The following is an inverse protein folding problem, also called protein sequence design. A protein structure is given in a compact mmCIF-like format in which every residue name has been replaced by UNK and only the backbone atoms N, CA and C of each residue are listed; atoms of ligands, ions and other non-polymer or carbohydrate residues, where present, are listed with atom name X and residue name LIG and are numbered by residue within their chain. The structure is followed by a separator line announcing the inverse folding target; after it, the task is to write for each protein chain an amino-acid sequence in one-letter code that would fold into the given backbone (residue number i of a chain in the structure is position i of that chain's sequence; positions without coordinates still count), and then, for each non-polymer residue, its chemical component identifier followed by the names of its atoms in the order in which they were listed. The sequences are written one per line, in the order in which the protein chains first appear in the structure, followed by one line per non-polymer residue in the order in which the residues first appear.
data_IF_568801106110
#
_entry.id   IF_568801106110
#
_cell.length_a   1.000
_cell.length_b   1.000
_cell.length_c   1.000
_cell.angle_alpha   90.00
_cell.angle_beta   90.00
_cell.angle_gamma   90.00
#
_symmetry.space_group_name_H-M   'P 1'
#
loop_
_entity.id
_entity.type
_entity.pdbx_description
1 polymer ?
#
# COMPACT_ATOMS: atom_id res chain seq x y z
N UNK A 1 26.70 -15.67 14.56
CA UNK A 1 25.77 -15.35 13.57
C UNK A 1 26.26 -13.68 13.83
N UNK A 2 26.09 -12.98 13.00
CA UNK A 2 25.72 -11.56 12.85
C UNK A 2 24.62 -10.86 13.37
N UNK A 3 24.90 -10.02 14.34
CA UNK A 3 23.28 -9.37 14.65
C UNK A 3 22.54 -8.21 13.73
N UNK A 4 21.62 -8.77 13.26
CA UNK A 4 20.80 -7.65 11.99
C UNK A 4 19.15 -7.53 13.11
N UNK A 5 18.73 -6.54 12.27
CA UNK A 5 17.03 -6.28 12.39
C UNK A 5 16.75 -6.96 11.75
N UNK A 6 15.43 -7.59 12.59
CA UNK A 6 14.75 -8.70 12.40
C UNK A 6 13.21 -7.81 11.91
N UNK A 7 12.57 -6.70 12.32
CA UNK A 7 11.81 -5.47 11.85
C UNK A 7 11.34 -5.44 10.41
N UNK A 8 12.61 -4.62 9.84
CA UNK A 8 12.46 -5.16 8.29
C UNK A 8 12.14 -6.15 7.52
N UNK A 9 13.02 -7.29 7.91
CA UNK A 9 12.77 -8.62 7.23
C UNK A 9 11.41 -9.06 7.56
N UNK A 10 10.93 -9.02 8.95
CA UNK A 10 9.27 -9.65 9.20
C UNK A 10 8.56 -8.89 8.43
N UNK A 11 8.28 -7.45 8.59
CA UNK A 11 7.70 -6.57 7.83
C UNK A 11 7.76 -6.51 6.01
N UNK A 12 8.43 -7.12 5.26
CA UNK A 12 9.17 -7.51 4.33
C UNK A 12 8.36 -8.38 4.48
N UNK A 13 8.42 -9.54 4.87
CA UNK A 13 8.02 -11.49 4.32
C UNK A 13 6.25 -11.18 4.38
N UNK A 14 5.65 -10.38 5.38
CA UNK A 14 4.49 -10.53 5.69
C UNK A 14 4.19 -9.13 4.07
N UNK A 15 4.24 -8.64 4.13
CA UNK A 15 3.62 -7.72 2.75
C UNK A 15 4.25 -8.19 1.56
N UNK A 16 5.22 -9.26 1.51
CA UNK A 16 5.23 -9.80 0.52
C UNK A 16 4.02 -10.54 -0.15
N UNK A 17 3.67 -11.58 1.25
CA UNK A 17 2.54 -12.20 1.16
C UNK A 17 1.08 -11.79 0.75
N UNK A 18 0.94 -10.70 1.56
CA UNK A 18 -0.16 -9.59 1.20
C UNK A 18 0.24 -8.98 -0.51
N UNK A 19 1.19 -8.36 -1.03
CA UNK A 19 1.17 -8.18 -2.27
C UNK A 19 1.39 -9.79 -3.53
N UNK A 20 1.60 -10.53 -3.17
CA UNK A 20 1.58 -12.16 -3.60
C UNK A 20 0.01 -12.12 -4.11
N UNK A 21 -0.91 -11.69 -3.06
CA UNK A 21 -2.52 -12.20 -3.04
C UNK A 21 -2.96 -11.34 -4.03
N UNK A 22 -2.23 -9.92 -3.45
CA UNK A 22 -3.67 -8.70 -4.14
C UNK A 22 -3.14 -8.63 -5.50
N UNK A 23 -1.34 -8.53 -5.71
CA UNK A 23 -0.90 -8.18 -6.94
C UNK A 23 -0.28 -9.06 -7.92
N UNK A 24 -0.70 -10.53 -7.85
CA UNK A 24 -0.10 -11.92 -8.01
C UNK A 24 1.01 -11.64 -8.21
N UNK A 25 2.38 -11.18 -7.23
CA UNK A 25 3.80 -10.79 -7.69
C UNK A 25 4.08 -10.66 -6.56
N UNK A 26 5.30 -11.60 -6.29
CA UNK A 26 6.56 -11.11 -4.98
C UNK A 26 7.17 -10.29 -5.33
N UNK A 27 7.73 -9.18 -4.53
CA UNK A 27 8.92 -8.06 -4.99
C UNK A 27 10.01 -8.77 -4.03
N UNK A 28 11.02 -8.14 -4.36
CA UNK A 28 12.63 -8.85 -4.29
C UNK A 28 12.78 -7.79 -2.87
N UNK A 29 12.98 -8.55 -1.57
CA UNK A 29 13.37 -8.06 -0.51
C UNK A 29 14.52 -6.86 -0.95
N UNK A 30 15.47 -6.69 -1.62
CA UNK A 30 16.01 -6.01 -1.96
C UNK A 30 15.69 -4.76 -2.97
N UNK A 31 14.25 -4.72 -3.71
CA UNK A 31 13.82 -3.74 -4.21
C UNK A 31 13.68 -2.43 -3.45
N UNK A 32 14.28 -1.61 -3.87
CA UNK A 32 14.59 -0.41 -3.02
C UNK A 32 13.16 0.42 -3.20
N UNK A 33 12.31 0.69 -4.30
CA UNK A 33 10.83 0.56 -4.45
C UNK A 33 9.86 0.26 -3.80
N UNK A 34 10.25 -0.89 -3.19
CA UNK A 34 9.12 -1.67 -2.77
C UNK A 34 9.27 -1.51 -1.23
N UNK A 35 10.76 -1.24 -0.99
CA UNK A 35 11.04 -0.95 0.65
C UNK A 35 10.38 0.65 0.97
N UNK A 36 11.17 1.35 0.20
CA UNK A 36 10.21 2.76 0.36
C UNK A 36 9.00 3.10 0.23
N UNK A 37 8.27 1.80 -0.10
CA UNK A 37 6.66 1.77 -0.04
C UNK A 37 6.43 1.06 1.36
N UNK A 38 7.19 0.33 1.98
CA UNK A 38 6.95 -0.40 3.27
C UNK A 38 7.25 0.79 4.35
N UNK A 39 8.49 1.10 4.47
CA UNK A 39 8.55 2.58 4.81
C UNK A 39 7.49 3.28 4.96
N UNK A 40 7.24 3.67 3.83
CA UNK A 40 5.96 4.97 3.91
C UNK A 40 4.45 4.29 4.58
N UNK A 41 4.41 3.02 4.54
CA UNK A 41 3.37 2.64 4.86
C UNK A 41 3.20 2.46 6.26
N UNK A 42 4.52 1.81 6.69
CA UNK A 42 5.02 1.78 8.18
C UNK A 42 4.69 3.27 9.11
N UNK A 43 5.40 4.27 8.54
CA UNK A 43 5.66 5.74 9.34
C UNK A 43 4.31 5.55 9.12
N UNK A 44 3.05 5.32 8.08
CA UNK A 44 1.37 5.99 7.78
C UNK A 44 1.12 5.19 9.07
N UNK A 45 0.86 4.04 9.49
CA UNK A 45 0.26 3.23 10.24
C UNK A 45 0.72 3.69 11.98
N UNK A 46 1.79 3.97 12.12
CA UNK A 46 2.32 4.54 13.02
C UNK A 46 1.43 5.84 13.72
N UNK A 47 1.07 6.49 12.60
CA UNK A 47 1.20 7.77 13.11
C UNK A 47 -0.45 8.09 12.95
N UNK A 48 -1.12 7.45 12.46
CA UNK A 48 -2.85 7.02 12.65
C UNK A 48 -3.14 6.20 14.11
N UNK A 49 -1.85 5.63 14.62
CA UNK A 49 -1.90 4.95 16.15
C UNK A 49 -1.60 5.95 16.79
N UNK A 50 -0.41 6.95 16.83
CA UNK A 50 -0.24 7.94 17.49
C UNK A 50 -1.50 8.94 18.29
N UNK A 51 -0.63 9.42 19.37
CA UNK A 51 -1.78 10.70 19.83
C UNK A 51 -2.19 11.75 18.62
N UNK A 52 -1.45 12.49 17.62
CA UNK A 52 -1.51 12.97 16.53
C UNK A 52 -2.63 12.39 15.55
N UNK A 53 -3.00 10.74 15.33
CA UNK A 53 -3.63 10.64 14.79
C UNK A 53 -5.24 10.66 15.53
N UNK A 54 -5.28 10.07 16.47
CA UNK A 54 -6.58 10.12 17.77
C UNK A 54 -6.82 12.00 17.73
N UNK A 55 -5.68 12.41 18.01
CA UNK A 55 -6.55 13.77 17.80
C UNK A 55 -7.21 14.27 16.32
N UNK A 56 -6.71 14.02 14.89
CA UNK A 56 -7.32 14.20 14.24
C UNK A 56 -8.68 13.72 13.86
N UNK A 57 -8.60 12.44 14.59
CA UNK A 57 -9.99 11.45 14.40
C UNK A 57 -11.11 12.35 15.19
N UNK A 58 -10.74 12.87 16.18
CA UNK A 58 -11.46 13.37 17.35
C UNK A 58 -12.04 14.51 16.77
N UNK A 59 -11.36 15.80 16.03
CA UNK A 59 -11.16 17.25 15.31
C UNK A 59 -10.71 17.34 14.00
N UNK A 60 -11.45 16.42 13.19
CA UNK A 60 -11.02 16.60 11.60
C UNK A 60 -10.87 18.08 11.35
N UNK A 61 -11.80 18.89 11.51
CA UNK A 61 -11.91 20.35 11.28
C UNK A 61 -10.88 21.26 11.48
N UNK A 62 -10.35 21.34 12.71
CA UNK A 62 -9.52 21.76 13.09
C UNK A 62 -8.45 21.37 13.02
N UNK A 63 -7.77 20.24 13.03
CA UNK A 63 -6.98 19.78 12.37
C UNK A 63 -6.29 19.58 11.03
N UNK A 64 -7.51 19.99 10.15
CA UNK A 64 -7.48 20.46 8.55
C UNK A 64 -6.56 21.53 8.40
N UNK A 65 -7.01 22.59 9.74
CA UNK A 65 -5.85 23.96 9.23
C UNK A 65 -4.59 24.30 10.06
N UNK A 66 -4.17 22.75 10.68
CA UNK A 66 -2.62 23.28 12.13
C UNK A 66 -1.93 22.31 10.53
N UNK A 67 -0.56 22.64 10.55
CA UNK A 67 0.24 22.31 10.35
C UNK A 67 0.74 21.28 11.06
N UNK A 68 0.86 19.94 10.58
CA UNK A 68 1.23 18.59 11.26
C UNK A 68 1.76 17.50 9.98
N UNK A 69 2.28 16.22 10.63
CA UNK A 69 2.78 15.54 10.54
C UNK A 69 1.52 14.68 9.13
N UNK A 70 0.55 14.61 9.17
CA UNK A 70 -0.06 14.84 8.12
C UNK A 70 0.32 15.08 6.60
N UNK A 71 1.00 15.95 6.56
CA UNK A 71 1.37 16.61 5.37
C UNK A 71 2.40 15.43 4.81
N UNK A 72 2.96 15.09 5.97
CA UNK A 72 3.88 13.62 4.96
C UNK A 72 3.34 12.82 5.06
N UNK A 73 2.84 12.08 5.76
CA UNK A 73 1.34 11.00 5.29
C UNK A 73 0.80 11.39 3.90
N UNK A 74 0.31 12.36 3.54
CA UNK A 74 -0.84 12.44 2.51
C UNK A 74 0.84 12.44 1.20
N UNK A 75 1.79 12.62 1.53
CA UNK A 75 3.03 12.88 0.52
C UNK A 75 2.62 11.06 0.40
N UNK A 76 3.43 10.74 1.08
CA UNK A 76 3.54 9.35 1.20
C UNK A 76 2.24 8.24 0.58
N UNK A 77 1.01 9.04 1.29
CA UNK A 77 -0.05 8.06 0.78
C UNK A 77 -0.08 8.11 -0.72
N UNK A 78 -0.20 9.50 -1.36
CA UNK A 78 0.08 9.87 -2.52
C UNK A 78 1.09 8.71 -3.52
N UNK A 79 2.14 8.01 -3.35
CA UNK A 79 3.20 7.59 -3.46
C UNK A 79 2.66 6.37 -3.59
N UNK A 80 2.28 5.76 -2.60
CA UNK A 80 2.09 4.71 -2.38
C UNK A 80 0.22 4.20 -3.65
N UNK A 81 -0.57 4.76 -3.64
CA UNK A 81 -1.75 5.56 -4.27
C UNK A 81 -1.30 4.90 -6.08
N UNK A 82 -0.19 5.63 -6.15
CA UNK A 82 0.61 6.10 -7.60
C UNK A 82 1.28 4.86 -8.08
N UNK A 83 1.74 4.05 -6.89
CA UNK A 83 2.38 2.60 -7.51
C UNK A 83 1.06 1.50 -7.49
N UNK A 84 0.27 1.38 -6.71
CA UNK A 84 -0.83 0.81 -7.19
C UNK A 84 -1.52 0.99 -8.38
N UNK A 85 -2.01 2.31 -8.35
CA UNK A 85 -2.09 2.53 -10.26
C UNK A 85 -1.35 2.13 -10.76
N UNK A 86 -0.34 2.10 -10.95
CA UNK A 86 0.53 1.25 -11.70
C UNK A 86 0.81 -0.26 -12.56
N UNK A 87 0.25 -0.52 -10.98
CA UNK A 87 -0.08 -2.23 -10.92
C UNK A 87 -1.20 -2.31 -11.45
N UNK A 88 -2.29 -1.73 -10.79
CA UNK A 88 -3.82 -1.77 -11.69
C UNK A 88 -3.40 -1.72 -13.09
N UNK A 89 -2.92 -0.53 -13.99
CA UNK A 89 -2.60 -0.63 -15.24
C UNK A 89 -2.39 -1.48 -15.86
N UNK A 90 -1.04 -2.10 -15.73
CA UNK A 90 -0.33 -3.50 -16.23
C UNK A 90 -1.51 -4.51 -16.24
N UNK A 91 -2.14 -4.60 -14.89
CA UNK A 91 -3.13 -5.64 -15.30
C UNK A 91 -4.27 -5.91 -16.43
N UNK A 92 -4.59 -4.55 -16.12
CA UNK A 92 -5.70 -4.26 -17.38
C UNK A 92 -5.33 -4.09 -18.69
N UNK A 93 -4.02 -3.99 -19.05
CA UNK A 93 -3.34 -4.16 -20.44
C UNK A 93 -3.47 -5.75 -20.43
N UNK A 94 -3.24 -6.41 -19.50
CA UNK A 94 -2.93 -7.95 -19.32
C UNK A 94 -3.99 -8.97 -19.04
N UNK A 95 -5.10 -8.13 -18.77
CA UNK A 95 -6.13 -9.13 -18.11
C UNK A 95 -6.89 -9.90 -19.55
N UNK A 96 -6.22 -11.29 -19.12
CA UNK A 96 -7.20 -12.44 -19.60
C UNK A 96 -8.50 -12.79 -19.00
N UNK A 97 -9.48 -12.81 -19.41
CA UNK A 97 -10.84 -13.03 -19.07
C UNK A 97 -11.07 -14.68 -18.34
N UNK A 98 -10.20 -15.54 -18.94
CA UNK A 98 -10.07 -17.03 -19.11
C UNK A 98 -9.53 -17.52 -18.01
N UNK A 99 -8.41 -16.38 -17.18
CA UNK A 99 -7.58 -17.29 -16.21
C UNK A 99 -7.92 -17.01 -15.21
N UNK A 100 -7.70 -18.09 -13.88
CA UNK A 100 -7.61 -17.66 -11.84
C UNK A 100 -6.50 -16.36 -12.14
N UNK A 101 -7.09 -14.93 -12.61
CA UNK A 101 -5.87 -13.89 -12.07
C UNK A 101 -5.84 -13.65 -10.36
N UNK A 102 -5.25 -12.42 -10.20
CA UNK A 102 -5.51 -11.97 -8.91
C UNK A 102 -6.08 -11.46 -7.85
N UNK A 103 -6.27 -10.96 -7.26
CA UNK A 103 -7.35 -9.69 -6.14
C UNK A 103 -7.81 -9.11 -7.40
N UNK A 104 -6.61 -8.15 -7.82
CA UNK A 104 -6.96 -7.22 -8.70
C UNK A 104 -8.00 -7.56 -9.53
N UNK A 105 -7.46 -8.53 -10.76
CA UNK A 105 -7.84 -9.28 -11.57
C UNK A 105 -9.47 -9.56 -11.57
N UNK A 106 -9.35 -10.44 -10.40
CA UNK A 106 -10.70 -11.04 -9.64
C UNK A 106 -12.08 -9.20 -9.72
N UNK A 107 -10.92 -8.14 -9.33
CA UNK A 107 -12.48 -7.31 -9.10
C UNK A 107 -11.90 -6.39 -10.41
N UNK A 108 -11.53 -6.43 -11.52
CA UNK A 108 -11.54 -6.07 -13.10
C UNK A 108 -12.81 -6.46 -13.56
N UNK A 109 -12.57 -8.45 -13.67
CA UNK A 109 -13.70 -8.39 -14.28
C UNK A 109 -14.84 -8.54 -13.39
N UNK A 110 -15.29 -8.57 -12.46
CA UNK A 110 -16.30 -8.09 -11.68
C UNK A 110 -17.02 -6.64 -11.86
N UNK A 111 -16.10 -5.33 -11.94
CA UNK A 111 -16.54 -3.91 -12.62
C UNK A 111 -17.05 -4.24 -14.15
N UNK A 112 -16.09 -4.97 -14.68
CA UNK A 112 -16.37 -5.33 -16.19
C UNK A 112 -18.05 -5.50 -16.72
N UNK A 113 -18.23 -6.65 -15.74
CA UNK A 113 -19.49 -7.75 -15.73
C UNK A 113 -20.72 -6.78 -15.21
N UNK A 114 -20.68 -5.63 -14.33
CA UNK A 114 -21.25 -5.03 -14.07
C UNK A 114 -21.96 -3.45 -15.02
N UNK A 115 -20.90 -3.25 -15.26
CA UNK A 115 -20.78 -2.01 -16.07
C UNK A 115 -21.63 -2.93 -18.08
N UNK A 116 -21.31 -4.08 -18.30
CA UNK A 116 -22.26 -4.70 -19.65
C UNK A 116 -23.76 -4.75 -18.65
#
# INVERSE_FOLDING_TARGET
GQPFDPHYKINSAVSNIICSITFGNRFDYHDNRFQELLHSLAETLLLIGSFWGQLYNAFPLIMRWLPGPFTKIFKHWKKLEHFVKGVIAKHKEDLDQSEAGDYIDCYLKVIEKVRG
#
